data_IF_760684918594
#
_entry.id   IF_760684918594
#
_cell.length_a   1.000
_cell.length_b   1.000
_cell.length_c   1.000
_cell.angle_alpha   90.00
_cell.angle_beta   90.00
_cell.angle_gamma   90.00
#
_symmetry.space_group_name_H-M   'P 1'
#
loop_
_entity.id
_entity.type
_entity.pdbx_description
1 polymer ?
#
# COMPACT_ATOMS: atom_id res chain seq x y z
N UNK A 1 -5.64 5.73 -0.73
CA UNK A 1 -5.62 5.81 0.92
C UNK A 1 -5.08 4.66 1.07
N UNK A 2 -3.70 4.45 2.13
CA UNK A 2 -3.66 3.12 2.15
C UNK A 2 -3.86 2.93 4.18
N UNK A 3 -4.43 1.83 4.26
CA UNK A 3 -4.34 1.50 5.88
C UNK A 3 -3.94 0.25 6.23
N UNK A 4 -2.73 0.10 6.96
CA UNK A 4 -1.93 -1.27 7.52
C UNK A 4 -2.52 -1.36 8.78
N UNK A 5 -2.69 -2.49 9.12
CA UNK A 5 -3.10 -3.43 10.18
C UNK A 5 -2.83 -4.78 10.71
N UNK A 6 -1.90 -4.64 11.65
CA UNK A 6 -0.99 -5.58 12.55
C UNK A 6 -2.57 -6.85 12.68
N UNK A 7 -2.19 -8.05 12.81
CA UNK A 7 -2.92 -8.70 13.26
C UNK A 7 -1.93 -9.72 14.58
N UNK A 8 -1.57 -9.41 15.52
CA UNK A 8 -1.20 -10.18 16.48
C UNK A 8 -0.88 -11.45 16.60
N UNK A 9 -2.17 -12.27 16.36
CA UNK A 9 -2.70 -13.27 16.37
C UNK A 9 -1.73 -14.72 15.46
N UNK A 10 -1.68 -13.81 13.99
CA UNK A 10 -0.89 -14.48 13.32
C UNK A 10 0.66 -13.95 12.60
N UNK A 11 0.91 -12.66 13.72
CA UNK A 11 1.69 -12.05 13.64
C UNK A 11 2.52 -11.67 12.21
N UNK A 12 1.26 -11.17 11.38
CA UNK A 12 1.24 -10.36 10.35
C UNK A 12 0.98 -8.81 10.01
N UNK A 13 0.99 -7.88 8.97
CA UNK A 13 0.31 -6.90 8.33
C UNK A 13 -0.86 -7.24 7.21
N UNK A 14 -2.15 -6.53 7.71
CA UNK A 14 -2.45 -6.61 6.09
C UNK A 14 -2.18 -5.20 5.61
N UNK A 15 -2.99 -5.33 3.91
CA UNK A 15 -2.67 -4.01 3.46
C UNK A 15 -4.54 -3.81 3.10
N UNK A 16 -4.76 -2.62 3.33
CA UNK A 16 -6.24 -2.28 2.84
C UNK A 16 -6.07 -0.70 1.93
N UNK A 17 -6.85 -0.50 1.03
CA UNK A 17 -7.18 0.87 0.52
C UNK A 17 -8.79 1.26 0.02
N UNK A 18 -8.84 2.33 0.17
CA UNK A 18 -9.89 3.20 0.32
C UNK A 18 -10.32 3.08 -1.54
N UNK A 19 -11.52 2.93 -1.61
CA UNK A 19 -12.15 2.47 -3.04
C UNK A 19 -12.89 3.77 -3.15
N UNK A 20 -13.64 4.45 -4.25
CA UNK A 20 -14.47 5.57 -4.57
C UNK A 20 -15.96 5.18 -4.15
N UNK A 21 -16.26 4.01 -3.39
CA UNK A 21 -17.44 4.01 -2.27
C UNK A 21 -17.15 3.91 -0.83
N UNK A 22 -16.13 4.69 -0.73
CA UNK A 22 -15.58 4.88 0.42
C UNK A 22 -15.50 4.25 1.78
N UNK A 23 -15.31 2.90 1.08
CA UNK A 23 -15.30 1.75 1.81
C UNK A 23 -13.56 1.43 2.05
N UNK A 24 -13.26 0.45 3.11
CA UNK A 24 -12.00 -0.12 3.36
C UNK A 24 -11.91 -1.39 2.76
N UNK A 25 -11.31 -1.49 1.14
CA UNK A 25 -11.26 -2.74 0.87
C UNK A 25 -9.96 -3.41 0.82
N UNK A 26 -9.79 -4.57 1.10
CA UNK A 26 -8.67 -5.72 1.12
C UNK A 26 -7.47 -5.44 -0.59
N UNK A 27 -6.57 -5.13 -0.12
CA UNK A 27 -5.81 -4.77 -0.89
C UNK A 27 -5.31 -5.96 -2.45
N UNK A 28 -5.78 -5.71 -3.54
CA UNK A 28 -5.76 -6.73 -4.39
C UNK A 28 -4.39 -7.19 -4.78
N UNK A 29 -3.40 -6.69 -4.71
CA UNK A 29 -1.74 -7.15 -4.76
C UNK A 29 -1.38 -7.97 -3.23
N UNK A 30 0.18 -7.30 -2.64
CA UNK A 30 0.04 -7.74 -1.56
C UNK A 30 -0.88 -7.21 -0.37
N UNK A 31 -1.52 -8.61 -0.19
CA UNK A 31 -2.54 -7.90 0.91
C UNK A 31 -2.28 -8.26 2.22
N UNK A 32 -1.35 -9.00 2.58
CA UNK A 32 -0.31 -9.09 3.92
C UNK A 32 0.78 -9.69 3.65
N UNK A 33 1.50 -9.54 4.30
CA UNK A 33 3.19 -10.15 4.65
C UNK A 33 3.53 -9.90 5.96
N UNK A 34 4.69 -10.86 6.65
CA UNK A 34 5.01 -10.52 7.61
C UNK A 34 6.01 -9.58 8.18
N UNK A 35 6.40 -8.71 6.90
CA UNK A 35 7.43 -7.75 6.97
C UNK A 35 6.52 -6.43 6.84
N UNK A 36 6.83 -5.44 7.35
CA UNK A 36 6.25 -3.91 7.18
C UNK A 36 6.95 -3.31 5.91
N UNK A 37 8.17 -3.67 5.48
CA UNK A 37 8.92 -2.89 4.41
C UNK A 37 8.52 -3.59 3.01
N UNK A 38 7.91 -4.70 3.24
CA UNK A 38 7.16 -5.46 1.81
C UNK A 38 6.13 -4.33 1.15
N UNK A 39 5.21 -4.34 2.55
CA UNK A 39 3.95 -3.27 2.50
C UNK A 39 4.03 -2.12 1.84
N UNK A 40 5.11 -1.39 2.47
CA UNK A 40 5.31 -0.40 2.19
C UNK A 40 6.18 -0.17 1.23
N UNK A 41 7.17 -0.52 0.52
CA UNK A 41 7.61 -0.78 -1.33
C UNK A 41 5.70 -0.84 -1.92
N UNK A 42 5.33 -1.46 -1.73
CA UNK A 42 4.30 -2.57 -2.56
C UNK A 42 3.26 -1.33 -2.87
N UNK A 43 2.92 -0.38 -1.34
CA UNK A 43 2.23 1.18 -1.24
C UNK A 43 3.04 1.73 -2.54
N UNK A 44 4.67 2.28 -2.23
CA UNK A 44 5.26 3.15 -3.25
C UNK A 44 5.41 3.11 -4.35
N UNK A 45 5.12 1.17 -5.17
CA UNK A 45 5.51 1.27 -6.19
C UNK A 45 4.21 1.58 -6.84
N UNK A 46 2.97 1.13 -6.13
CA UNK A 46 1.60 1.78 -6.70
C UNK A 46 1.61 0.91 -7.80
N UNK A 47 1.63 -0.62 -7.88
CA UNK A 47 1.68 -0.93 -9.19
C UNK A 47 0.43 -1.01 -9.69
N UNK A 48 -0.82 -1.06 -8.95
CA UNK A 48 -2.34 -1.12 -9.70
C UNK A 48 -2.60 0.32 -9.76
N UNK A 49 -2.10 1.01 -9.21
CA UNK A 49 -2.77 2.58 -9.32
C UNK A 49 -3.10 3.27 -8.21
N UNK A 50 -3.77 2.27 -6.89
CA UNK A 50 -4.49 2.40 -6.12
C UNK A 50 -4.74 3.46 -5.04
N UNK A 51 -3.14 3.89 -4.92
CA UNK A 51 -2.82 4.76 -3.99
C UNK A 51 -2.64 6.34 -4.15
N UNK A 52 -1.66 6.26 -5.19
CA UNK A 52 -1.56 8.08 -5.78
C UNK A 52 -1.75 8.19 -7.31
N UNK A 53 -2.53 7.01 -8.01
CA UNK A 53 -3.05 7.20 -9.43
C UNK A 53 -2.07 7.44 -10.24
N UNK A 54 -2.37 7.70 -11.40
CA UNK A 54 -1.25 7.68 -12.75
C UNK A 54 -0.60 8.66 -12.59
N UNK A 55 -0.86 10.20 -11.47
CA UNK A 55 0.48 11.02 -11.82
C UNK A 55 1.86 10.73 -11.31
N UNK A 56 1.50 9.79 -10.33
CA UNK A 56 3.12 8.61 -9.64
C UNK A 56 3.89 8.14 -10.48
N UNK A 57 3.35 7.69 -12.07
CA UNK A 57 4.27 6.79 -13.05
C UNK A 57 5.35 8.24 -13.84
N UNK A 58 4.87 9.53 -14.09
CA UNK A 58 5.85 9.94 -14.55
C UNK A 58 6.84 11.02 -13.70
N UNK A 59 6.72 10.82 -12.58
CA UNK A 59 7.74 11.36 -11.67
C UNK A 59 8.95 10.10 -10.84
N UNK A 60 9.83 9.20 -11.74
CA UNK A 60 10.79 8.80 -11.30
C UNK A 60 11.86 9.56 -9.43
N UNK A 61 10.97 8.72 -9.27
CA UNK A 61 11.50 9.48 -7.53
C UNK A 61 12.82 10.72 -7.41
N UNK A 62 11.93 11.59 -7.34
CA UNK A 62 12.62 12.72 -6.95
C UNK A 62 12.98 12.61 -5.14
N UNK A 63 14.18 11.94 -4.87
CA UNK A 63 14.76 11.70 -3.90
C UNK A 63 14.42 11.52 -2.67
N UNK A 64 14.14 10.69 -1.58
CA UNK A 64 13.53 10.31 -0.31
C UNK A 64 15.22 10.75 0.33
N UNK A 65 15.92 11.96 0.61
CA UNK A 65 16.48 11.92 1.54
C UNK A 65 16.83 13.34 1.54
N UNK A 66 15.70 14.26 2.66
CA UNK A 66 16.49 15.49 3.24
C UNK A 66 15.66 15.31 5.02
#
# INVERSE_FOLDING_TARGET
>A
MAKLKFIRSANKWRLYWMRADMKWHEYPGLSSSHRLDDLVQEIDDDPLACFFGCWNRLVPSLNRNA
#
